data_IF_909257709024
#
_entry.id   IF_909257709024
#
_cell.length_a   1.000
_cell.length_b   1.000
_cell.length_c   1.000
_cell.angle_alpha   90.00
_cell.angle_beta   90.00
_cell.angle_gamma   90.00
#
_symmetry.space_group_name_H-M   'P 1'
#
loop_
_entity.id
_entity.type
_entity.pdbx_description
1 polymer ?
#
# COMPACT_ATOMS: atom_id res chain seq x y z
N UNK A 1 22.24 18.34 6.79
CA UNK A 1 21.96 17.00 6.39
C UNK A 1 20.27 18.02 5.82
N UNK A 2 20.34 17.20 4.58
CA UNK A 2 18.65 17.60 4.17
C UNK A 2 17.43 17.03 4.88
N UNK A 3 16.98 18.19 5.20
CA UNK A 3 15.00 18.09 5.22
C UNK A 3 14.29 16.89 5.07
N UNK A 4 14.26 15.11 5.71
CA UNK A 4 12.87 14.77 4.82
C UNK A 4 11.87 15.26 4.98
N UNK A 5 10.91 15.98 4.19
CA UNK A 5 9.38 16.23 4.63
C UNK A 5 8.77 15.37 4.16
N UNK A 6 7.52 14.63 4.76
CA UNK A 6 6.79 14.10 4.02
C UNK A 6 5.61 14.65 3.73
N UNK A 7 5.29 14.14 2.52
CA UNK A 7 4.40 15.10 1.66
C UNK A 7 3.29 14.80 1.48
N UNK A 8 2.53 13.77 2.51
CA UNK A 8 1.06 13.20 2.30
C UNK A 8 -0.17 14.18 2.82
N UNK A 9 0.75 15.20 3.31
CA UNK A 9 -0.74 15.91 4.13
C UNK A 9 -1.35 17.32 3.39
N UNK A 10 -1.06 17.44 1.94
CA UNK A 10 -1.83 18.59 1.04
C UNK A 10 -2.57 18.40 0.31
N UNK A 11 -2.70 17.43 -0.16
CA UNK A 11 -4.08 17.05 -0.99
C UNK A 11 -5.28 16.27 -0.65
N UNK A 12 -6.89 16.97 -0.87
CA UNK A 12 -7.83 16.37 -0.43
C UNK A 12 -8.13 14.57 -0.94
N UNK A 13 -7.00 14.53 -1.14
CA UNK A 13 -6.63 12.82 -1.32
C UNK A 13 -6.46 12.03 -0.09
N UNK A 14 -6.23 12.26 0.75
CA UNK A 14 -6.14 11.40 1.93
C UNK A 14 -6.97 10.61 2.42
N UNK A 15 -6.23 9.41 2.36
CA UNK A 15 -6.89 8.09 2.93
C UNK A 15 -7.62 8.65 4.51
N UNK A 16 -7.27 8.93 5.17
CA UNK A 16 -7.79 9.78 6.47
C UNK A 16 -8.52 10.69 6.29
N UNK A 17 -9.00 11.28 5.40
CA UNK A 17 -10.09 12.13 5.05
C UNK A 17 -11.57 10.88 5.17
N UNK A 18 -11.41 9.82 4.60
CA UNK A 18 -12.82 8.82 4.43
C UNK A 18 -12.91 8.75 6.02
N UNK A 19 -14.30 8.09 6.20
CA UNK A 19 -15.18 7.96 7.11
C UNK A 19 -14.46 6.75 8.07
N UNK A 20 -14.27 6.25 8.89
CA UNK A 20 -13.97 5.21 9.80
C UNK A 20 -14.68 4.15 8.93
N UNK A 21 -15.94 4.36 8.55
CA UNK A 21 -16.46 3.10 8.36
C UNK A 21 -16.03 2.72 6.71
N UNK A 22 -15.99 3.54 5.80
CA UNK A 22 -15.09 3.27 4.58
C UNK A 22 -13.89 2.67 4.37
N UNK A 23 -13.18 3.37 5.65
CA UNK A 23 -12.09 2.71 5.84
C UNK A 23 -11.80 1.10 5.76
N UNK A 24 -12.59 0.73 6.98
CA UNK A 24 -12.95 -0.49 7.37
C UNK A 24 -13.31 -1.30 6.40
N UNK A 25 -14.20 -1.01 5.65
CA UNK A 25 -14.77 -1.60 4.34
C UNK A 25 -13.39 -1.90 3.76
N UNK A 26 -12.67 -1.09 3.00
CA UNK A 26 -11.94 -1.23 2.50
C UNK A 26 -10.66 -2.23 2.48
N UNK A 27 -10.54 -2.25 4.14
CA UNK A 27 -9.70 -3.51 4.95
C UNK A 27 -10.14 -4.39 4.80
N UNK A 28 -11.53 -4.66 5.18
CA UNK A 28 -12.48 -5.92 5.38
C UNK A 28 -12.25 -6.86 3.60
N UNK A 29 -12.71 -5.60 2.88
CA UNK A 29 -12.55 -6.04 1.71
C UNK A 29 -11.86 -6.44 0.76
N UNK A 30 -10.25 -6.09 0.80
CA UNK A 30 -9.35 -6.78 1.17
C UNK A 30 -8.74 -7.62 1.25
N UNK A 31 -9.00 -7.99 2.61
CA UNK A 31 -9.05 -9.03 3.78
C UNK A 31 -9.88 -10.64 2.97
N UNK A 32 -10.88 -9.94 2.36
CA UNK A 32 -11.91 -11.02 1.71
C UNK A 32 -11.31 -11.64 0.30
N UNK A 33 -10.55 -10.47 -0.38
CA UNK A 33 -10.00 -10.85 -1.85
C UNK A 33 -8.33 -11.48 -1.49
N UNK A 34 -8.01 -11.39 -0.70
CA UNK A 34 -6.41 -11.87 -0.53
C UNK A 34 -6.15 -12.60 0.79
N UNK A 35 -6.84 -12.72 1.99
CA UNK A 35 -7.30 -13.31 3.31
C UNK A 35 -6.32 -11.94 3.86
N UNK A 36 -6.43 -12.44 4.98
CA UNK A 36 -5.09 -11.39 6.31
C UNK A 36 -3.44 -11.47 5.96
N UNK A 37 -3.37 -11.25 4.73
CA UNK A 37 -1.49 -11.41 4.51
C UNK A 37 -1.02 -10.41 4.14
N UNK A 38 -0.39 -10.06 4.81
CA UNK A 38 1.10 -9.03 3.69
C UNK A 38 1.14 -9.11 2.77
N UNK A 39 0.22 -8.41 1.86
CA UNK A 39 0.49 -9.01 0.42
C UNK A 39 1.08 -8.03 -0.55
N UNK A 40 2.42 -8.44 -1.19
CA UNK A 40 3.27 -7.66 -2.17
C UNK A 40 2.35 -7.66 -2.92
N UNK A 41 1.15 -6.99 -3.67
CA UNK A 41 0.58 -7.04 -4.51
C UNK A 41 1.51 -6.98 -5.90
N UNK A 42 2.07 -8.07 -6.35
CA UNK A 42 2.12 -8.59 -7.65
C UNK A 42 2.55 -10.00 -7.69
N UNK A 43 1.17 -11.27 -7.71
CA UNK A 43 1.56 -12.14 -7.95
C UNK A 43 0.53 -12.88 -9.31
N UNK A 44 0.17 -12.21 -9.94
CA UNK A 44 -0.40 -12.58 -11.10
C UNK A 44 0.05 -13.36 -11.88
N UNK A 45 -0.03 -14.93 -12.32
CA UNK A 45 0.88 -15.42 -13.44
C UNK A 45 0.51 -14.84 -14.69
N UNK A 46 1.84 -14.11 -15.10
CA UNK A 46 1.77 -13.84 -16.57
C UNK A 46 2.16 -14.68 -17.61
N UNK A 47 2.06 -15.85 -18.25
CA UNK A 47 2.24 -16.46 -19.12
C UNK A 47 3.83 -16.56 -19.73
N UNK A 48 3.81 -15.05 -19.88
CA UNK A 48 5.34 -14.61 -20.00
C UNK A 48 6.56 -14.58 -18.86
N UNK A 49 7.48 -15.06 -18.95
CA UNK A 49 8.51 -15.01 -17.30
C UNK A 49 8.32 -13.64 -16.87
N UNK A 50 8.66 -13.48 -15.29
CA UNK A 50 8.69 -12.58 -14.65
C UNK A 50 10.07 -11.32 -15.09
N UNK A 51 9.69 -10.03 -15.61
CA UNK A 51 10.33 -9.09 -15.27
C UNK A 51 10.16 -8.18 -14.21
N UNK A 52 11.66 -8.54 -13.86
CA UNK A 52 11.41 -7.67 -12.03
C UNK A 52 11.52 -6.40 -12.63
N UNK A 53 10.02 -5.77 -11.93
CA UNK A 53 9.80 -4.21 -11.31
C UNK A 53 8.89 -4.11 -10.70
N UNK A 54 8.49 -3.83 -9.47
CA UNK A 54 7.26 -3.14 -8.66
C UNK A 54 6.63 -4.17 -8.12
N UNK A 55 6.72 -5.17 -7.12
CA UNK A 55 6.51 -4.45 -6.15
C UNK A 55 6.74 -5.49 -4.99
N UNK A 56 7.86 -4.74 -4.28
CA UNK A 56 9.05 -5.57 -3.19
C UNK A 56 8.01 -5.74 -1.72
N UNK A 57 7.42 -4.96 -1.41
CA UNK A 57 6.76 -4.61 -0.28
C UNK A 57 5.68 -5.71 0.55
N UNK A 58 5.85 -6.39 0.90
CA UNK A 58 5.06 -7.87 2.00
C UNK A 58 5.80 -8.85 1.85
N UNK A 59 5.95 -9.24 3.26
CA UNK A 59 6.46 -10.20 3.94
C UNK A 59 5.47 -11.88 3.47
N UNK A 60 4.34 -11.67 2.71
CA UNK A 60 3.03 -12.55 2.54
C UNK A 60 3.27 -13.59 3.99
N UNK A 61 3.37 -13.04 4.69
CA UNK A 61 2.89 -13.54 6.61
C UNK A 61 1.67 -13.10 6.89
N UNK A 62 0.82 -14.12 7.25
CA UNK A 62 -1.10 -13.98 7.76
C UNK A 62 -0.46 -13.50 9.20
N UNK A 63 -1.73 -11.91 9.44
CA UNK A 63 -1.41 -11.54 10.49
C UNK A 63 -3.29 -11.12 10.75
N UNK A 64 -3.56 -10.83 12.47
CA UNK A 64 -4.45 -10.38 12.36
C UNK A 64 -5.20 -9.17 11.54
N UNK A 65 -5.88 -9.26 11.24
CA UNK A 65 -6.48 -7.93 10.31
C UNK A 65 -5.98 -6.32 11.24
N UNK A 66 -6.23 -6.32 12.10
CA UNK A 66 -6.19 -5.27 13.05
C UNK A 66 -4.60 -4.43 12.73
N UNK A 67 -3.73 -5.77 12.78
CA UNK A 67 -2.38 -5.40 12.20
C UNK A 67 -1.91 -4.79 10.83
N UNK A 68 -2.52 -5.01 10.31
CA UNK A 68 -2.42 -4.95 8.43
C UNK A 68 -2.73 -3.44 8.92
N UNK A 69 -2.23 -2.53 7.81
CA UNK A 69 -2.50 -1.16 7.27
C UNK A 69 -2.87 -1.25 5.39
N UNK A 70 -4.03 -0.54 5.06
CA UNK A 70 -4.07 -0.22 3.57
C UNK A 70 -3.32 0.63 3.32
N UNK A 71 -2.50 0.46 2.13
CA UNK A 71 -1.37 0.98 1.37
C UNK A 71 -1.81 0.85 0.01
N UNK A 72 -1.49 1.74 -1.20
CA UNK A 72 -1.34 2.12 -2.16
C UNK A 72 -0.30 1.28 -2.58
N UNK A 73 -0.64 0.53 -3.88
CA UNK A 73 0.64 -0.20 -4.69
C UNK A 73 1.33 1.10 -5.42
N UNK A 74 0.44 1.90 -6.29
CA UNK A 74 1.23 2.88 -6.67
C UNK A 74 0.77 3.88 -6.25
N UNK A 75 1.62 4.86 -5.53
CA UNK A 75 1.48 5.80 -4.63
C UNK A 75 1.19 6.98 -5.00
N UNK A 76 0.01 7.45 -4.46
CA UNK A 76 -0.58 8.37 -5.06
C UNK A 76 0.48 9.89 -5.47
N UNK A 77 1.39 10.17 -4.67
CA UNK A 77 2.75 11.08 -5.25
C UNK A 77 3.19 10.72 -6.76
N UNK A 78 3.11 9.17 -7.37
CA UNK A 78 3.45 8.62 -8.67
C UNK A 78 1.64 8.88 -9.44
N UNK A 79 1.33 8.97 -9.25
CA UNK A 79 -0.52 9.56 -9.86
C UNK A 79 -1.25 7.95 -9.63
N UNK A 80 -1.03 7.08 -8.25
CA UNK A 80 -1.25 5.74 -8.39
C UNK A 80 -3.03 6.73 -8.03
N UNK A 81 -4.21 5.73 -8.46
CA UNK A 81 -5.63 6.03 -8.07
C UNK A 81 -5.77 5.67 -6.52
N UNK A 82 -6.59 6.99 -5.47
CA UNK A 82 -6.76 7.08 -4.43
C UNK A 82 -7.81 6.05 -4.39
N UNK A 83 -8.67 5.84 -4.45
CA UNK A 83 -9.72 4.42 -4.19
C UNK A 83 -10.25 4.03 -4.75
N UNK A 84 -9.27 3.20 -5.92
CA UNK A 84 -9.40 1.99 -6.33
C UNK A 84 -9.12 0.47 -5.83
N UNK A 85 -10.26 -0.16 -5.36
CA UNK A 85 -9.28 -1.26 -4.82
C UNK A 85 -8.27 -1.95 -5.22
N UNK A 86 -7.82 -2.38 -6.40
CA UNK A 86 -7.18 -2.66 -7.29
C UNK A 86 -5.92 -2.31 -7.19
N UNK A 87 -5.80 -0.87 -6.95
CA UNK A 87 -4.56 -0.30 -6.71
C UNK A 87 -4.00 -0.47 -4.99
N UNK A 88 -4.79 -1.21 -4.07
CA UNK A 88 -4.75 -1.35 -2.46
C UNK A 88 -4.32 -2.49 -2.09
N UNK A 89 -3.27 -2.43 -1.10
CA UNK A 89 -2.87 -3.93 -0.41
C UNK A 89 -3.06 -3.68 1.07
N UNK A 90 -2.51 -4.95 1.66
CA UNK A 90 -2.86 -5.79 2.91
C UNK A 90 -0.88 -5.50 3.36
N UNK A 91 -0.55 -4.88 4.10
CA UNK A 91 1.25 -4.49 4.84
C UNK A 91 0.78 -4.55 6.13
N UNK A 92 2.18 -5.19 7.03
CA UNK A 92 2.54 -5.19 8.32
C UNK A 92 2.90 -4.55 8.39
N UNK A 93 3.26 -3.25 9.54
CA UNK A 93 3.76 -2.25 9.70
C UNK A 93 5.51 -2.46 9.53
N UNK A 94 5.83 -3.17 9.66
CA UNK A 94 7.36 -3.32 8.96
C UNK A 94 7.61 -3.23 7.49
N UNK A 95 6.35 -3.99 6.95
CA UNK A 95 6.70 -3.76 5.62
C UNK A 95 6.18 -2.74 4.62
N UNK A 96 5.30 -1.94 5.24
CA UNK A 96 4.59 -0.88 4.96
C UNK A 96 5.69 0.36 5.21
N UNK A 97 6.21 0.32 6.48
CA UNK A 97 7.61 1.75 6.81
C UNK A 97 8.51 1.62 5.96
N UNK A 98 8.84 0.29 5.68
CA UNK A 98 9.69 0.02 4.53
C UNK A 98 9.40 0.55 3.14
N UNK A 99 8.04 0.26 2.75
CA UNK A 99 7.59 1.04 1.41
C UNK A 99 7.95 2.41 1.49
N UNK A 100 7.20 3.22 2.47
CA UNK A 100 7.29 4.47 2.67
C UNK A 100 8.79 5.12 2.65
N UNK A 101 9.68 4.64 3.61
CA UNK A 101 11.15 4.45 3.30
C UNK A 101 11.90 4.82 1.56
N UNK A 102 11.20 3.97 0.95
CA UNK A 102 11.99 3.44 -0.46
C UNK A 102 11.40 4.46 -1.27
N UNK A 103 9.70 4.54 -1.39
CA UNK A 103 9.19 5.05 -2.09
C UNK A 103 9.14 6.44 -1.96
N UNK A 104 8.80 7.08 -0.82
CA UNK A 104 8.48 8.58 -0.70
C UNK A 104 9.56 9.42 -0.38
N UNK A 105 11.10 8.15 -0.63
CA UNK A 105 12.23 9.58 -0.93
C UNK A 105 12.64 9.91 -1.94
N UNK A 106 11.59 11.28 -2.31
CA UNK A 106 12.29 11.87 -3.26
C UNK A 106 13.63 12.42 -2.72
N UNK A 107 14.61 12.65 -3.81
CA UNK A 107 15.94 13.54 -3.36
C UNK A 107 15.25 14.22 -4.12
N UNK A 108 15.54 15.44 -3.73
CA UNK A 108 15.54 17.30 -3.94
C UNK A 108 16.66 17.74 -3.98
#
# INVERSE_FOLDING_TARGET
MPKRIYIAGKSGDSWYQLPPSKRQNYKTTLAKKYGSRCNPSYCLPTAQGVDNQYSKFGCGKYFPLALLTVDHIIPISKGGPVFDIENMQLLCWQCHRKKTTENDMLEI
#
